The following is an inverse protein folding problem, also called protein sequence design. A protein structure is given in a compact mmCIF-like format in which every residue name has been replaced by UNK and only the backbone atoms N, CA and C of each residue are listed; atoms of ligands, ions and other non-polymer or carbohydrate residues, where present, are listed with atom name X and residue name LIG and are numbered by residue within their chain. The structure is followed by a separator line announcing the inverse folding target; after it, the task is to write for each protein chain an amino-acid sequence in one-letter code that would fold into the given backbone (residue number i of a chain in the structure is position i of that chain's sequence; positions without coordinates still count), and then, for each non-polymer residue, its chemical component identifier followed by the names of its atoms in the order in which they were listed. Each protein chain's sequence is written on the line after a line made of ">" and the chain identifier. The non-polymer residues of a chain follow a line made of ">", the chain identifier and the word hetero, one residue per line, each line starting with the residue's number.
data_IF_991761667994
#
_entry.id   IF_991761667994
#
_cell.length_a   1.000
_cell.length_b   1.000
_cell.length_c   1.000
_cell.angle_alpha   90.00
_cell.angle_beta   90.00
_cell.angle_gamma   90.00
#
_symmetry.space_group_name_H-M   'P 1'
#
loop_
_entity.id
_entity.type
_entity.pdbx_description
1 polymer ?
#
# COMPACT_ATOMS: atom_id res chain seq x y z
N UNK A 1 -20.57 6.37 3.85
CA UNK A 1 -19.61 7.10 2.80
C UNK A 1 -19.22 8.65 2.55
N UNK A 2 -20.33 9.43 2.93
CA UNK A 2 -20.09 11.21 2.73
C UNK A 2 -19.88 11.62 3.84
N UNK A 3 -19.79 10.89 5.12
CA UNK A 3 -19.09 11.70 6.61
C UNK A 3 -17.62 11.76 6.22
N UNK A 4 -16.94 10.63 5.89
CA UNK A 4 -15.48 10.29 5.94
C UNK A 4 -14.67 11.57 5.15
N UNK A 5 -14.94 11.36 3.63
CA UNK A 5 -14.98 12.20 2.38
C UNK A 5 -15.03 13.35 2.42
N UNK A 6 -15.95 14.23 3.69
CA UNK A 6 -16.30 15.54 3.98
C UNK A 6 -15.20 16.10 5.08
N UNK A 7 -14.94 14.92 5.95
CA UNK A 7 -13.99 15.39 7.01
C UNK A 7 -12.87 15.12 6.61
N UNK A 8 -12.69 14.88 6.23
CA UNK A 8 -10.87 14.28 5.01
C UNK A 8 -10.88 16.10 4.18
N UNK A 9 -11.77 16.48 3.55
CA UNK A 9 -11.86 16.93 2.61
C UNK A 9 -11.85 18.70 3.73
N UNK A 10 -12.42 18.87 4.76
CA UNK A 10 -12.39 20.09 5.83
C UNK A 10 -10.76 19.58 5.98
N UNK A 11 -10.06 18.91 6.28
CA UNK A 11 -8.72 18.91 7.18
C UNK A 11 -7.82 18.99 6.10
N UNK A 12 -8.16 18.68 5.16
CA UNK A 12 -7.08 19.31 3.88
C UNK A 12 -7.22 20.96 3.44
N UNK A 13 -8.15 21.42 3.30
CA UNK A 13 -8.59 22.84 3.89
C UNK A 13 -7.59 23.40 4.53
N UNK A 14 -8.10 22.83 5.60
CA UNK A 14 -7.19 23.12 6.89
C UNK A 14 -5.56 23.44 6.98
N UNK A 15 -5.26 22.20 6.28
CA UNK A 15 -3.40 21.78 5.76
C UNK A 15 -3.29 22.99 4.68
N UNK A 16 -4.14 23.26 3.73
CA UNK A 16 -3.93 24.57 2.87
C UNK A 16 -3.57 25.36 3.32
N UNK A 17 -4.61 26.19 4.19
CA UNK A 17 -4.67 27.37 4.81
C UNK A 17 -3.17 27.43 5.85
N UNK A 18 -2.79 26.19 6.90
CA UNK A 18 -1.69 26.40 8.09
C UNK A 18 -0.31 27.13 7.06
N UNK A 19 -0.04 28.32 7.87
CA UNK A 19 1.35 28.16 7.39
C UNK A 19 2.28 28.19 8.65
N UNK A 20 3.47 26.84 8.16
CA UNK A 20 4.58 26.43 9.13
C UNK A 20 5.33 27.81 9.18
N UNK A 21 6.11 28.04 10.06
CA UNK A 21 7.44 28.66 10.53
C UNK A 21 8.44 29.47 9.20
N UNK A 22 8.66 27.63 8.51
CA UNK A 22 9.31 28.02 7.45
C UNK A 22 9.16 28.56 6.16
N UNK A 23 7.12 29.18 6.33
CA UNK A 23 6.59 29.74 5.10
C UNK A 23 5.77 28.49 4.33
N UNK A 24 5.89 27.63 4.74
CA UNK A 24 5.29 26.39 3.70
C UNK A 24 3.54 26.04 4.26
N UNK A 25 2.74 25.97 3.49
CA UNK A 25 1.51 25.28 3.77
C UNK A 25 1.66 23.95 3.98
N UNK A 26 0.87 23.59 4.80
CA UNK A 26 0.53 22.09 5.76
C UNK A 26 0.53 20.74 4.35
N UNK A 27 -0.18 21.11 3.69
CA UNK A 27 -0.19 20.49 2.57
C UNK A 27 1.18 20.17 2.11
N UNK A 28 2.04 21.45 1.63
CA UNK A 28 3.72 21.15 1.33
C UNK A 28 4.42 20.56 2.44
N UNK A 29 4.18 20.72 3.89
CA UNK A 29 4.98 20.87 4.78
C UNK A 29 3.80 19.85 6.08
N UNK A 30 3.65 18.78 5.97
CA UNK A 30 2.68 17.90 6.73
C UNK A 30 2.49 17.55 8.06
N UNK A 31 4.83 17.17 8.22
CA UNK A 31 4.99 17.02 9.23
C UNK A 31 5.17 18.59 10.82
N UNK A 32 4.90 19.73 9.81
CA UNK A 32 5.11 20.91 10.73
C UNK A 32 3.50 20.86 10.87
N UNK A 33 2.59 20.91 10.08
CA UNK A 33 1.11 21.01 10.65
C UNK A 33 0.56 19.98 11.35
N UNK A 34 0.86 19.04 11.57
CA UNK A 34 0.33 17.75 12.23
C UNK A 34 1.27 17.97 14.01
N UNK A 35 2.56 18.16 13.53
CA UNK A 35 3.08 18.67 15.23
C UNK A 35 2.69 19.70 15.67
N UNK A 36 2.59 21.11 14.75
CA UNK A 36 1.53 22.57 15.34
C UNK A 36 0.33 22.09 15.84
N UNK A 37 -0.76 21.45 15.53
CA UNK A 37 -1.91 21.31 15.78
C UNK A 37 -2.10 19.64 16.76
N UNK A 38 -0.72 19.38 17.49
CA UNK A 38 -1.08 18.22 18.55
C UNK A 38 -1.41 17.05 17.71
N UNK A 39 -1.62 16.48 16.39
CA UNK A 39 -2.60 15.71 15.71
C UNK A 39 -0.79 14.88 15.56
N UNK A 40 -1.07 13.23 15.19
CA UNK A 40 -0.51 11.86 14.53
C UNK A 40 -0.83 12.24 13.64
N UNK A 41 -0.30 11.93 12.67
CA UNK A 41 -0.14 11.76 11.35
C UNK A 41 -0.30 10.09 11.15
N UNK A 42 -1.06 9.63 10.74
CA UNK A 42 -1.75 8.69 10.14
C UNK A 42 -1.27 7.68 9.57
N UNK A 43 -0.27 6.74 9.57
CA UNK A 43 0.55 6.00 8.30
C UNK A 43 -0.21 4.57 8.58
N UNK A 44 -0.80 3.96 6.93
CA UNK A 44 -0.45 2.71 6.85
C UNK A 44 0.11 1.90 6.03
N UNK A 45 0.93 1.12 6.35
CA UNK A 45 1.74 0.01 6.07
C UNK A 45 1.01 -1.11 5.22
N UNK A 46 1.47 -0.93 3.65
CA UNK A 46 0.94 -2.20 3.03
C UNK A 46 1.75 -2.77 1.89
N UNK A 47 1.45 -3.75 1.81
CA UNK A 47 2.18 -4.87 0.29
C UNK A 47 0.91 -5.62 -0.26
N UNK A 48 1.01 -5.60 -0.94
CA UNK A 48 -0.16 -6.71 -2.30
C UNK A 48 0.57 -7.87 -2.85
N UNK A 49 -0.16 -8.98 -3.17
CA UNK A 49 0.71 -10.23 -3.85
C UNK A 49 -0.42 -10.41 -4.99
N UNK A 50 0.39 -10.60 -6.39
CA UNK A 50 -0.52 -10.10 -7.17
C UNK A 50 0.31 -11.58 -8.60
N UNK A 51 -0.93 -12.12 -9.08
CA UNK A 51 -0.43 -13.11 -10.34
C UNK A 51 1.08 -12.46 -10.83
N UNK A 52 0.32 -12.09 -12.14
CA UNK A 52 1.54 -10.85 -12.82
C UNK A 52 1.70 -9.07 -12.29
N UNK A 53 2.60 -8.73 -13.22
CA UNK A 53 3.47 -7.21 -12.84
C UNK A 53 2.44 -6.68 -13.85
N UNK A 54 1.17 -6.80 -14.44
CA UNK A 54 0.38 -6.41 -15.22
C UNK A 54 -1.13 -6.09 -15.22
N UNK A 55 -1.46 -5.27 -14.77
CA UNK A 55 -2.88 -5.39 -13.81
C UNK A 55 -4.17 -5.59 -14.66
N UNK A 56 -3.99 -5.42 -16.31
CA UNK A 56 -4.59 -5.86 -17.51
C UNK A 56 -4.75 -7.22 -17.38
N UNK A 57 -3.84 -8.18 -17.00
CA UNK A 57 -3.74 -9.89 -17.22
C UNK A 57 -4.11 -10.16 -16.01
N UNK A 58 -3.31 -9.45 -14.76
CA UNK A 58 -3.00 -10.31 -13.41
C UNK A 58 -4.63 -10.17 -12.34
N UNK A 59 -4.60 -10.99 -11.52
CA UNK A 59 -5.49 -10.32 -10.70
C UNK A 59 -4.59 -10.64 -10.03
N UNK A 60 -5.27 -9.86 -8.14
CA UNK A 60 -4.75 -9.59 -6.63
C UNK A 60 -5.06 -10.92 -5.78
N UNK A 61 -4.01 -11.28 -5.29
CA UNK A 61 -4.11 -12.41 -4.41
C UNK A 61 -4.89 -12.39 -3.86
N UNK A 62 -3.91 -11.15 -2.87
CA UNK A 62 -4.21 -10.82 -1.25
C UNK A 62 -3.37 -8.83 -0.98
N UNK A 63 -3.83 -8.64 0.21
CA UNK A 63 -2.60 -7.51 0.44
C UNK A 63 -3.01 -7.81 2.18
N UNK A 64 -2.23 -7.46 2.69
CA UNK A 64 -1.66 -7.20 4.20
C UNK A 64 -1.54 -5.41 4.62
N UNK A 65 -1.98 -5.26 5.96
CA UNK A 65 -1.74 -4.14 5.92
C UNK A 65 -1.24 -3.67 7.53
N UNK A 66 -0.24 -3.06 7.96
CA UNK A 66 -0.34 -2.40 9.23
C UNK A 66 -0.24 -1.23 9.55
N UNK A 67 -0.71 -0.42 10.93
CA UNK A 67 -0.76 1.05 11.01
C UNK A 67 0.21 1.32 12.11
N UNK A 68 0.85 2.23 12.64
CA UNK A 68 1.66 2.95 13.65
C UNK A 68 1.41 2.06 15.03
N UNK A 69 -0.02 1.97 15.23
CA UNK A 69 -0.23 1.31 16.36
C UNK A 69 -0.29 -0.12 16.45
N UNK A 70 0.29 -0.57 15.31
CA UNK A 70 0.45 -1.61 15.00
C UNK A 70 -0.86 -3.09 14.75
N UNK A 71 -1.86 -2.40 14.41
CA UNK A 71 -3.24 -2.84 14.04
C UNK A 71 -3.12 -3.28 12.41
N UNK A 72 -3.35 -4.27 12.50
CA UNK A 72 -3.23 -5.54 11.60
C UNK A 72 -4.27 -5.96 10.57
N UNK A 73 -4.55 -5.88 9.00
CA UNK A 73 -5.59 -5.58 8.42
C UNK A 73 -5.28 -6.60 7.49
N UNK A 74 -5.91 -7.32 6.57
CA UNK A 74 -5.27 -8.36 5.18
C UNK A 74 -7.05 -8.43 4.98
N UNK A 75 -6.86 -8.89 3.63
CA UNK A 75 -8.00 -9.28 2.87
C UNK A 75 -7.41 -10.46 1.75
N UNK A 76 -8.13 -11.14 1.14
CA UNK A 76 -7.24 -12.22 0.25
C UNK A 76 -8.66 -12.89 -0.57
N UNK A 77 -8.26 -13.28 -2.14
CA UNK A 77 -9.25 -13.56 -2.87
C UNK A 77 -9.68 -15.05 -2.16
N UNK A 78 -11.11 -15.59 -2.07
CA UNK A 78 -11.92 -16.36 -2.37
C UNK A 78 -12.06 -17.97 -3.29
N UNK A 79 -12.45 -18.53 -2.94
CA UNK A 79 -13.16 -19.73 -3.81
C UNK A 79 -14.29 -19.04 -4.30
N UNK A 80 -14.84 -18.54 -3.52
CA UNK A 80 -16.57 -17.66 -3.81
C UNK A 80 -16.02 -16.53 -4.83
N UNK A 81 -14.84 -15.13 -4.65
CA UNK A 81 -14.82 -14.47 -5.40
C UNK A 81 -14.38 -15.07 -7.25
N UNK A 82 -13.58 -16.10 -7.17
CA UNK A 82 -13.37 -16.72 -8.31
C UNK A 82 -14.35 -17.53 -9.00
N UNK A 83 -15.10 -18.29 -8.18
CA UNK A 83 -16.09 -19.05 -8.97
C UNK A 83 -17.47 -18.16 -9.17
N UNK A 84 -17.75 -16.95 -8.49
CA UNK A 84 -18.73 -16.27 -9.24
C UNK A 84 -18.30 -15.08 -10.29
N UNK A 85 -16.90 -15.19 -10.55
CA UNK A 85 -16.51 -14.66 -11.81
C UNK A 85 -16.19 -15.59 -13.20
N UNK A 86 -16.29 -16.82 -12.70
CA UNK A 86 -15.97 -17.45 -13.85
C UNK A 86 -16.81 -17.32 -15.22
N UNK A 87 -16.26 -16.73 -16.09
CA UNK A 87 -17.19 -16.41 -16.90
C UNK A 87 -16.59 -17.47 -18.25
N UNK A 88 -17.45 -17.57 -18.83
CA UNK A 88 -17.33 -18.37 -20.56
C UNK A 88 -16.63 -17.71 -21.17
N UNK A 89 -16.89 -16.31 -21.21
CA UNK A 89 -17.07 -15.22 -21.87
C UNK A 89 -15.58 -14.93 -21.89
N UNK A 90 -14.46 -14.98 -22.96
CA UNK A 90 -13.26 -14.63 -22.57
C UNK A 90 -13.06 -13.22 -23.04
N UNK A 91 -13.85 -12.32 -23.31
CA UNK A 91 -14.20 -11.10 -23.47
C UNK A 91 -13.99 -10.53 -21.90
N UNK A 92 -14.54 -10.72 -21.01
CA UNK A 92 -14.68 -10.33 -19.77
C UNK A 92 -13.20 -10.04 -19.27
N UNK A 93 -13.00 -8.79 -19.19
CA UNK A 93 -11.55 -9.18 -18.55
C UNK A 93 -12.17 -9.57 -16.71
N UNK A 94 -10.97 -9.83 -15.70
CA UNK A 94 -11.07 -10.61 -14.44
C UNK A 94 -11.53 -9.49 -13.65
N UNK A 95 -12.45 -9.61 -12.54
CA UNK A 95 -13.39 -9.71 -11.80
C UNK A 95 -13.15 -9.92 -9.84
N UNK A 96 -12.14 -11.33 -10.61
CA UNK A 96 -12.45 -11.95 -9.30
C UNK A 96 -12.11 -11.11 -7.71
N UNK A 97 -10.83 -10.28 -8.28
CA UNK A 97 -10.33 -9.64 -7.15
C UNK A 97 -10.87 -8.08 -6.61
N UNK A 98 -11.71 -7.82 -7.43
CA UNK A 98 -12.74 -6.97 -7.30
C UNK A 98 -13.00 -5.94 -5.89
N UNK A 99 -13.50 -7.51 -5.12
CA UNK A 99 -13.76 -7.07 -3.71
C UNK A 99 -12.75 -6.75 -2.95
N UNK A 100 -11.17 -7.40 -2.56
CA UNK A 100 -10.34 -6.96 -2.31
C UNK A 100 -9.71 -5.87 -2.67
N UNK A 101 -9.33 -5.28 -3.99
CA UNK A 101 -9.40 -4.10 -4.20
C UNK A 101 -10.01 -2.83 -3.71
N UNK A 102 -11.29 -3.14 -3.77
CA UNK A 102 -12.09 -2.10 -3.13
C UNK A 102 -11.77 -2.24 -1.59
N UNK A 103 -11.87 -3.00 -1.03
CA UNK A 103 -11.55 -3.28 0.61
C UNK A 103 -10.08 -2.65 0.89
N UNK A 104 -9.37 -2.70 -0.04
CA UNK A 104 -7.94 -2.30 0.22
C UNK A 104 -8.56 -0.75 0.30
N UNK A 105 -8.49 -0.13 -0.64
CA UNK A 105 -8.81 1.35 -1.30
C UNK A 105 -10.24 1.72 -0.23
N UNK A 106 -10.55 1.06 0.25
CA UNK A 106 -11.29 1.67 1.70
C UNK A 106 -10.67 1.74 2.65
N UNK A 107 -9.79 0.76 3.08
CA UNK A 107 -9.09 1.23 4.19
C UNK A 107 -7.46 2.38 4.21
N UNK A 108 -6.87 2.27 3.06
CA UNK A 108 -5.81 3.19 2.52
C UNK A 108 -6.71 4.93 2.85
N UNK A 109 -8.08 5.18 2.46
CA UNK A 109 -9.01 6.26 2.70
C UNK A 109 -8.92 6.54 4.03
N UNK A 110 -9.01 5.67 4.94
CA UNK A 110 -9.03 6.18 6.00
C UNK A 110 -7.52 6.60 7.15
N UNK A 111 -6.65 6.86 6.57
CA UNK A 111 -4.99 7.23 6.50
C UNK A 111 -4.62 8.51 5.57
N UNK A 112 -3.96 9.73 6.22
CA UNK A 112 -2.92 10.44 5.85
C UNK A 112 -2.41 9.73 5.18
N UNK A 113 -1.28 8.88 5.36
CA UNK A 113 -0.28 8.48 4.56
C UNK A 113 -0.23 7.10 4.14
N UNK A 114 -0.09 6.32 2.69
CA UNK A 114 0.38 5.08 2.64
C UNK A 114 1.83 4.56 2.41
N UNK A 115 2.78 3.59 3.28
CA UNK A 115 3.69 3.35 2.80
C UNK A 115 4.05 1.89 2.50
N UNK A 116 4.89 2.21 1.23
CA UNK A 116 4.92 0.69 0.82
C UNK A 116 6.62 0.39 0.77
N UNK A 117 7.21 -0.63 0.08
CA UNK A 117 8.17 -0.70 -0.48
C UNK A 117 8.24 -0.89 -2.02
N UNK A 118 8.76 0.11 -3.02
CA UNK A 118 8.60 0.51 -4.75
C UNK A 118 6.77 0.38 -4.49
N UNK A 119 6.51 0.19 -3.93
CA UNK A 119 4.86 1.07 -4.03
C UNK A 119 4.33 2.02 -5.13
N UNK A 120 5.08 2.82 -5.07
CA UNK A 120 4.79 3.76 -6.30
C UNK A 120 5.28 3.26 -7.83
N UNK A 121 6.09 2.00 -7.79
CA UNK A 121 6.56 1.60 -9.30
C UNK A 121 5.49 0.58 -9.21
N UNK A 122 5.06 0.01 -8.40
CA UNK A 122 4.38 -1.72 -9.02
C UNK A 122 2.79 -1.21 -7.85
N UNK A 123 3.09 -1.69 -6.72
CA UNK A 123 1.34 -1.45 -5.67
C UNK A 123 0.08 -0.78 -6.13
N UNK A 124 0.89 0.77 -5.99
CA UNK A 124 -0.35 1.57 -6.20
C UNK A 124 -0.74 1.61 -7.78
N UNK A 125 0.47 1.44 -8.47
CA UNK A 125 0.02 1.98 -10.52
C UNK A 125 -1.28 0.45 -10.17
N UNK A 126 -0.86 -0.71 -9.66
CA UNK A 126 -1.39 -1.99 -9.95
C UNK A 126 -3.33 -2.04 -9.13
N UNK A 127 -3.15 -1.25 -8.21
CA UNK A 127 -4.21 -1.54 -7.56
C UNK A 127 -5.03 -0.28 -8.18
N UNK A 128 -4.44 0.73 -8.29
CA UNK A 128 -5.32 1.91 -9.45
C UNK A 128 -5.40 1.25 -10.39
N UNK A 129 -4.73 0.64 -10.94
CA UNK A 129 -5.37 0.16 -12.64
C UNK A 129 -6.27 -0.76 -12.30
N UNK A 130 -6.36 -2.12 -11.28
CA UNK A 130 -7.58 -2.59 -10.97
C UNK A 130 -8.87 -1.92 -11.11
N UNK A 131 -8.73 -0.80 -9.55
CA UNK A 131 -9.61 0.04 -9.58
C UNK A 131 -10.50 0.19 -10.63
N UNK A 132 -10.34 0.87 -11.74
CA UNK A 132 -10.22 1.77 -12.68
C UNK A 132 -10.84 0.69 -13.81
N UNK A 133 -10.39 -0.65 -13.80
CA UNK A 133 -10.51 -1.59 -14.60
C UNK A 133 -12.33 -2.05 -14.32
N UNK A 134 -12.53 -2.12 -12.69
CA UNK A 134 -13.60 -2.55 -11.96
C UNK A 134 -14.41 -1.63 -11.37
N UNK A 135 -13.92 -0.16 -12.06
CA UNK A 135 -14.99 1.17 -11.96
C UNK A 135 -15.22 1.25 -10.31
N UNK A 136 -13.82 0.71 -9.94
CA UNK A 136 -14.30 1.06 -8.47
C UNK A 136 -13.84 2.72 -8.55
N UNK A 137 -13.81 3.51 -6.98
CA UNK A 137 -13.43 4.62 -7.36
C UNK A 137 -12.36 4.85 -6.82
N UNK A 138 -11.38 5.47 -6.82
CA UNK A 138 -9.88 5.61 -6.99
C UNK A 138 -9.83 6.75 -6.10
N UNK A 139 -9.13 6.86 -4.98
CA UNK A 139 -8.76 8.46 -4.20
C UNK A 139 -8.07 9.51 -5.23
N UNK A 140 -8.38 10.43 -5.19
CA UNK A 140 -7.77 11.69 -6.34
C UNK A 140 -6.60 12.01 -5.12
N UNK A 141 -5.71 12.17 -6.60
CA UNK A 141 -4.59 12.49 -6.36
C UNK A 141 -4.72 14.14 -5.42
N UNK A 142 -3.72 13.92 -4.30
CA UNK A 142 -3.46 14.75 -3.27
C UNK A 142 -4.34 14.92 -1.89
N UNK A 143 -5.02 13.58 -2.30
CA UNK A 143 -5.96 13.27 -0.78
C UNK A 143 -5.12 12.59 -0.05
N UNK A 144 -3.93 11.36 -0.42
CA UNK A 144 -3.11 10.20 0.95
C UNK A 144 -2.24 10.68 0.27
N UNK A 145 -1.28 11.05 1.26
CA UNK A 145 0.28 10.83 1.05
C UNK A 145 0.98 9.29 0.64
N UNK A 146 1.75 9.67 0.79
CA UNK A 146 2.71 8.44 -0.30
C UNK A 146 3.87 8.90 0.60
N UNK A 147 4.50 7.38 0.74
CA UNK A 147 6.21 7.32 1.70
C UNK A 147 6.73 5.75 0.77
N UNK A 148 7.79 5.92 0.05
CA UNK A 148 8.23 4.17 -0.12
C UNK A 148 9.44 4.58 0.09
N UNK A 149 10.26 3.22 0.86
CA UNK A 149 11.00 2.97 1.44
C UNK A 149 12.30 2.47 0.09
N UNK A 150 11.80 1.85 -0.52
CA UNK A 150 12.96 1.87 -1.97
C UNK A 150 13.57 3.10 -2.40
N UNK A 151 12.31 4.18 -2.35
CA UNK A 151 13.04 5.63 -2.94
C UNK A 151 13.47 5.86 -1.82
N UNK A 152 13.36 5.91 -0.79
CA UNK A 152 14.33 6.45 0.48
C UNK A 152 15.37 5.89 0.15
N UNK A 153 15.57 3.85 0.28
CA UNK A 153 17.59 3.58 0.06
C UNK A 153 17.79 3.88 -1.27
N UNK A 154 17.13 4.04 -2.34
CA UNK A 154 18.07 4.47 -3.50
C UNK A 154 18.91 6.39 -3.41
N UNK A 155 17.70 7.15 -2.62
CA UNK A 155 18.02 8.54 -2.52
C UNK A 155 19.18 9.07 -1.71
N UNK A 156 19.00 8.21 -0.47
CA UNK A 156 19.62 8.42 0.60
C UNK A 156 20.60 7.51 1.16
N UNK A 157 20.95 6.20 0.54
CA UNK A 157 21.50 4.90 1.64
C UNK A 157 22.53 4.71 0.32
N UNK A 158 23.58 4.19 0.52
CA UNK A 158 24.50 3.54 -0.66
C UNK A 158 25.05 2.07 -0.67
N UNK A 159 23.57 1.25 -0.72
CA UNK A 159 23.47 0.18 -0.64
C UNK A 159 23.78 -1.01 -2.01
N UNK A 160 24.34 -1.36 -2.15
CA UNK A 160 24.48 -2.82 -3.09
C UNK A 160 22.91 -2.75 -4.19
N UNK A 161 22.35 -3.48 -3.11
CA UNK A 161 20.51 -2.92 -3.90
C UNK A 161 19.86 -2.58 -2.84
N UNK A 162 18.47 -1.75 -3.65
CA UNK A 162 17.74 -1.35 -3.18
C UNK A 162 16.39 -2.11 -3.07
N UNK A 163 16.53 -3.52 -2.54
CA UNK A 163 15.28 -4.45 -2.12
C UNK A 163 15.10 -4.33 -0.46
N UNK A 164 13.73 -4.54 -0.06
CA UNK A 164 13.18 -4.79 1.33
C UNK A 164 14.30 -5.41 1.99
N UNK A 165 14.65 -7.09 1.13
CA UNK A 165 15.21 -7.55 1.91
C UNK A 165 17.11 -7.18 2.47
N UNK A 166 17.48 -6.56 1.15
CA UNK A 166 18.70 -5.95 1.33
C UNK A 166 18.41 -4.88 2.26
N UNK A 167 17.65 -4.06 2.38
CA UNK A 167 17.62 -2.77 2.95
C UNK A 167 17.76 -3.44 4.69
N UNK A 168 16.98 -4.32 4.91
CA UNK A 168 16.30 -4.97 6.16
C UNK A 168 17.79 -5.89 6.92
N UNK A 169 18.48 -6.40 5.76
CA UNK A 169 20.02 -7.34 6.07
C UNK A 169 21.41 -6.26 6.50
N UNK A 170 21.23 -5.37 5.89
CA UNK A 170 21.76 -4.20 6.17
C UNK A 170 21.86 -3.38 6.96
N UNK A 171 20.71 -2.43 7.19
CA UNK A 171 20.49 -1.48 8.10
C UNK A 171 19.57 -1.93 9.30
N UNK A 172 19.01 -3.33 9.57
CA UNK A 172 18.33 -3.22 10.58
C UNK A 172 18.86 -5.03 10.88
N UNK A 173 19.57 -5.81 10.94
CA UNK A 173 20.52 -7.04 10.88
C UNK A 173 19.74 -8.06 10.17
N UNK A 174 18.50 -8.09 10.23
CA UNK A 174 17.71 -9.14 9.56
C UNK A 174 16.69 -9.04 8.35
N UNK A 175 16.29 -9.98 7.83
CA UNK A 175 14.74 -9.80 7.04
C UNK A 175 14.24 -11.03 7.27
N UNK A 176 12.83 -11.23 7.48
CA UNK A 176 11.81 -12.34 6.97
C UNK A 176 11.41 -12.60 5.86
N UNK A 177 12.16 -12.13 4.70
CA UNK A 177 11.52 -12.51 3.49
C UNK A 177 12.10 -14.07 3.12
N UNK A 178 10.77 -14.59 2.50
CA UNK A 178 10.62 -15.79 1.55
C UNK A 178 10.47 -15.73 0.29
N UNK A 179 10.47 -16.75 -0.57
CA UNK A 179 9.75 -17.11 -1.79
C UNK A 179 8.49 -16.80 -2.18
N UNK A 180 7.89 -16.27 -3.03
CA UNK A 180 6.49 -16.96 -3.58
C UNK A 180 6.87 -18.12 -5.06
N UNK A 181 6.82 -19.40 -4.73
CA UNK A 181 7.28 -20.07 -5.61
C UNK A 181 5.88 -19.93 -6.98
N UNK A 182 6.02 -20.16 -7.80
CA UNK A 182 5.26 -20.29 -9.50
C UNK A 182 4.04 -21.11 -8.86
N UNK A 183 4.68 -22.30 -8.20
CA UNK A 183 3.25 -23.49 -7.58
C UNK A 183 2.19 -22.80 -6.61
N UNK A 184 2.50 -21.61 -5.88
CA UNK A 184 1.74 -20.69 -4.86
C UNK A 184 0.93 -20.23 -5.62
N UNK A 185 1.38 -19.32 -6.43
CA UNK A 185 0.62 -18.46 -7.66
C UNK A 185 -0.36 -19.02 -8.20
N UNK A 186 -0.29 -20.18 -8.87
CA UNK A 186 -1.03 -21.02 -9.67
C UNK A 186 -1.73 -21.85 -8.60
N UNK A 187 -1.79 -22.41 -7.69
CA UNK A 187 -2.34 -22.28 -5.96
C UNK A 187 -3.41 -21.53 -5.44
N UNK A 188 -2.80 -20.26 -5.67
CA UNK A 188 -4.12 -19.01 -5.66
C UNK A 188 -4.93 -19.06 -6.59
N UNK A 189 -4.71 -18.59 -7.92
CA UNK A 189 -5.32 -18.91 -9.06
C UNK A 189 -6.80 -20.04 -8.90
N UNK A 190 -6.07 -21.16 -8.26
CA UNK A 190 -7.45 -22.28 -7.99
C UNK A 190 -8.02 -21.97 -6.83
N UNK A 191 -7.64 -21.33 -5.79
CA UNK A 191 -8.63 -20.94 -4.94
C UNK A 191 -7.99 -21.76 -3.64
N UNK A 192 -6.88 -22.59 -4.05
CA UNK A 192 -6.48 -23.58 -3.10
C UNK A 192 -5.98 -22.54 -1.80
N UNK A 193 -6.33 -23.23 -0.31
CA UNK A 193 -6.36 -22.64 0.62
C UNK A 193 -4.98 -22.33 1.40
N UNK A 194 -4.17 -23.87 0.93
CA UNK A 194 -3.18 -23.97 1.47
C UNK A 194 -1.96 -22.70 0.58
N UNK A 195 -1.89 -22.58 -0.84
CA UNK A 195 -0.79 -21.26 -1.66
C UNK A 195 -1.85 -20.03 -1.10
N UNK A 196 -3.19 -20.30 -0.81
CA UNK A 196 -3.37 -18.46 -0.41
C UNK A 196 -3.02 -18.17 0.99
N UNK A 197 -2.49 -19.18 2.47
CA UNK A 197 -2.27 -19.27 3.21
C UNK A 197 -0.80 -18.91 3.11
N UNK A 198 0.34 -19.53 2.72
CA UNK A 198 1.22 -18.97 1.90
C UNK A 198 0.96 -17.28 1.29
N UNK A 199 0.76 -17.00 0.89
CA UNK A 199 0.68 -15.87 -0.07
C UNK A 199 0.66 -14.83 0.96
N UNK A 200 -0.38 -14.98 1.77
CA UNK A 200 -1.04 -14.12 2.74
C UNK A 200 0.39 -14.13 3.89
N UNK A 201 0.97 -15.36 4.38
CA UNK A 201 2.17 -15.25 5.33
C UNK A 201 3.32 -14.25 4.66
N UNK A 202 3.67 -14.53 3.18
CA UNK A 202 4.24 -13.53 2.91
C UNK A 202 4.09 -12.22 2.84
N UNK A 203 3.20 -11.59 2.03
CA UNK A 203 2.87 -10.62 1.97
C UNK A 203 2.63 -9.85 3.61
N UNK A 204 2.14 -10.89 4.97
CA UNK A 204 2.73 -10.41 6.42
C UNK A 204 4.08 -10.04 6.56
N UNK A 205 5.30 -10.75 6.11
CA UNK A 205 6.35 -10.94 6.32
C UNK A 205 7.09 -9.52 6.10
N UNK A 206 6.24 -9.47 4.69
CA UNK A 206 6.95 -8.16 3.96
C UNK A 206 6.79 -6.54 4.66
N UNK A 207 5.41 -6.66 5.15
CA UNK A 207 4.91 -5.65 5.62
C UNK A 207 5.64 -5.26 7.08
N UNK A 208 5.50 -6.29 7.85
CA UNK A 208 6.54 -6.55 9.14
C UNK A 208 7.98 -5.96 8.73
N UNK A 209 8.63 -6.35 7.92
CA UNK A 209 9.91 -5.94 7.27
C UNK A 209 10.03 -4.52 7.39
N UNK A 210 8.63 -4.38 6.33
CA UNK A 210 8.76 -2.69 5.82
C UNK A 210 8.47 -1.78 7.07
N UNK A 211 7.75 -2.06 7.88
CA UNK A 211 7.81 -1.01 8.83
C UNK A 211 8.66 -1.24 10.01
N UNK A 212 9.25 -2.14 10.09
CA UNK A 212 10.97 -1.81 10.78
C UNK A 212 12.05 -0.83 9.92
N UNK A 213 12.16 -1.39 8.79
CA UNK A 213 12.40 -0.47 7.24
C UNK A 213 12.47 0.83 7.98
N UNK A 214 11.23 1.25 7.53
CA UNK A 214 10.57 2.96 7.79
C UNK A 214 11.22 3.38 9.24
N UNK A 215 10.51 2.75 10.25
CA UNK A 215 11.46 3.01 11.48
C UNK A 215 13.20 3.28 11.17
N UNK A 216 13.83 2.81 11.05
CA UNK A 216 15.14 2.70 10.89
C UNK A 216 15.83 4.11 9.85
N UNK A 217 14.47 4.32 8.46
CA UNK A 217 14.87 4.90 7.80
C UNK A 217 14.30 6.29 7.49
N UNK A 218 12.86 6.79 8.36
CA UNK A 218 12.18 7.84 8.34
C UNK A 218 12.83 9.39 9.19
N UNK A 219 13.59 9.29 9.11
CA UNK A 219 14.30 10.20 10.19
C UNK A 219 15.13 10.90 8.61
N UNK A 220 15.13 10.19 7.10
CA UNK A 220 16.46 10.75 6.44
C UNK A 220 15.69 11.15 5.37
N UNK A 221 14.20 10.67 5.22
CA UNK A 221 13.11 10.90 4.26
C UNK A 221 12.90 12.58 4.12
N UNK A 222 12.34 13.35 3.36
CA UNK A 222 11.70 14.11 2.98
C UNK A 222 10.17 13.98 3.12
N UNK A 223 9.52 14.50 4.24
CA UNK A 223 7.85 14.01 4.18
C UNK A 223 7.34 15.01 3.08
N UNK A 224 7.48 14.94 2.13
CA UNK A 224 7.03 15.45 1.37
C UNK A 224 5.63 15.46 0.47
N UNK A 225 4.92 15.87 0.00
CA UNK A 225 3.56 15.97 -1.20
C UNK A 225 3.27 15.06 -1.87
N UNK A 226 4.09 13.85 -1.70
CA UNK A 226 4.27 12.46 -2.63
C UNK A 226 2.72 11.91 -2.64
N UNK A 227 1.60 12.21 -3.34
CA UNK A 227 0.49 11.63 -3.11
C UNK A 227 0.30 10.34 -4.41
N UNK A 228 -0.81 9.51 -4.07
CA UNK A 228 -1.13 8.70 -4.63
C UNK A 228 -1.89 8.62 -5.51
#
# INVERSE_FOLDING_TARGET
>A
MTNLANAKKEELVKMANFKCHHGHSGLSHPACYFKNNGVKEKILFFDIEAEDLNADYGIMFNWYAMDEDGNKFEDYITLDDINKYKSSDRNIEPKEDSRIVKSLIDLMSKYNRVCGHFSCGYDLPFTRSRAVIDKIDFPAYGTIFQSDTWVILKRKFKLSRNSLENGCKKLIGRSRKDRLSLSIKHGCLRGEKWAINLSRKHCENDVLDLVELFKATNRFMRRTNSSI
#
